data_IF_377493167920
#
_entry.id   IF_377493167920
#
_cell.length_a   1.000
_cell.length_b   1.000
_cell.length_c   1.000
_cell.angle_alpha   90.00
_cell.angle_beta   90.00
_cell.angle_gamma   90.00
#
_symmetry.space_group_name_H-M   'P 1'
#
loop_
_entity.id
_entity.type
_entity.pdbx_description
1 polymer ?
#
# COMPACT_ATOMS: atom_id res chain seq x y z
N UNK A 1 5.97 -10.27 -21.32
CA UNK A 1 5.70 -10.14 -20.04
C UNK A 1 6.08 -9.07 -19.22
N UNK A 2 5.10 -8.14 -18.53
CA UNK A 2 5.67 -7.03 -18.01
C UNK A 2 6.84 -7.29 -16.83
N UNK A 3 8.22 -6.44 -17.75
CA UNK A 3 9.32 -6.92 -17.14
C UNK A 3 9.47 -6.04 -15.26
N UNK A 4 9.13 -5.33 -15.16
CA UNK A 4 8.82 -4.32 -14.15
C UNK A 4 8.10 -4.56 -12.95
N UNK A 5 8.40 -4.92 -11.68
CA UNK A 5 7.47 -5.24 -10.71
C UNK A 5 6.62 -4.13 -10.27
N UNK A 6 5.19 -4.72 -10.22
CA UNK A 6 3.72 -4.38 -9.69
C UNK A 6 3.70 -3.82 -8.22
N UNK A 7 4.00 -2.48 -8.06
CA UNK A 7 3.89 -1.74 -6.78
C UNK A 7 2.25 -2.12 -5.85
N UNK A 8 2.15 -2.10 -4.80
CA UNK A 8 1.15 -2.52 -4.29
C UNK A 8 0.97 -1.79 -2.88
N UNK A 9 0.46 -0.12 -3.26
CA UNK A 9 0.71 0.79 -2.09
C UNK A 9 -0.52 0.03 -0.70
N UNK A 10 -0.52 0.18 0.35
CA UNK A 10 -0.96 0.13 1.72
C UNK A 10 -2.23 1.31 2.21
N UNK A 11 -3.06 0.68 1.75
CA UNK A 11 -4.21 1.49 1.78
C UNK A 11 -4.69 2.00 3.47
N UNK A 12 -4.38 1.42 4.35
CA UNK A 12 -4.31 1.32 5.54
C UNK A 12 -3.41 2.08 6.52
N UNK A 13 -2.08 2.42 5.95
CA UNK A 13 -0.93 3.04 6.10
C UNK A 13 -1.71 4.58 6.07
N UNK A 14 -0.02 5.59 7.19
CA UNK A 14 -0.46 6.94 6.92
C UNK A 14 -0.36 7.41 5.13
N UNK A 15 0.95 6.74 4.40
CA UNK A 15 1.19 7.11 3.17
C UNK A 15 -0.32 6.77 1.98
N UNK A 16 -0.79 5.67 2.57
CA UNK A 16 -1.95 4.83 2.16
C UNK A 16 -3.71 6.19 1.86
N UNK A 17 -3.22 6.88 3.17
CA UNK A 17 -4.37 7.14 3.25
C UNK A 17 -4.40 9.12 2.76
N UNK A 18 -3.28 9.06 2.53
CA UNK A 18 -2.95 11.30 1.76
C UNK A 18 -3.65 11.00 0.52
N UNK A 19 -3.84 9.81 -0.16
CA UNK A 19 -5.02 10.15 -1.18
C UNK A 19 -6.05 9.01 -1.13
N UNK A 20 -7.29 9.85 -2.32
CA UNK A 20 -8.45 9.06 -2.33
C UNK A 20 -8.34 7.85 -3.12
N UNK A 21 -9.35 6.88 -2.87
CA UNK A 21 -9.02 5.55 -3.73
C UNK A 21 -9.36 5.97 -5.44
N UNK A 22 -9.81 6.99 -5.84
CA UNK A 22 -9.82 7.23 -7.03
C UNK A 22 -8.63 8.37 -7.50
N UNK A 23 -7.96 8.33 -7.21
CA UNK A 23 -6.38 9.14 -7.03
C UNK A 23 -5.36 8.08 -7.17
N UNK A 24 -5.33 6.83 -6.51
CA UNK A 24 -4.75 5.87 -6.44
C UNK A 24 -4.85 5.07 -7.59
N UNK A 25 -5.96 5.15 -8.44
CA UNK A 25 -6.44 4.50 -9.46
C UNK A 25 -6.10 5.03 -10.73
N UNK A 26 -6.19 6.43 -10.72
CA UNK A 26 -6.05 7.60 -11.78
C UNK A 26 -4.34 7.30 -12.18
N UNK A 27 -4.06 7.02 -10.85
CA UNK A 27 -1.97 6.72 -11.00
C UNK A 27 -1.70 5.54 -11.40
N UNK A 28 -2.32 4.74 -11.82
CA UNK A 28 -2.59 3.08 -12.42
C UNK A 28 -2.26 2.30 -11.50
N UNK A 29 -2.90 2.54 -10.14
CA UNK A 29 -2.83 1.38 -8.82
C UNK A 29 -3.66 0.17 -9.31
N UNK A 30 -3.52 -0.64 -9.47
CA UNK A 30 -4.73 -1.71 -9.63
C UNK A 30 -4.83 -2.91 -8.64
N UNK A 31 -3.82 -2.88 -7.68
CA UNK A 31 -3.43 -4.15 -6.98
C UNK A 31 -3.56 -2.75 -5.67
N UNK A 32 -4.05 -3.26 -4.62
CA UNK A 32 -3.64 -2.55 -2.87
C UNK A 32 -3.96 -3.35 -2.02
N UNK A 33 -3.02 -3.19 -1.03
CA UNK A 33 -2.98 -3.65 0.26
C UNK A 33 -3.97 -3.01 1.53
N UNK A 34 -4.46 -4.13 2.49
CA UNK A 34 -4.75 -3.87 3.15
C UNK A 34 -4.64 -4.89 4.52
N UNK A 35 -4.12 -3.77 5.61
CA UNK A 35 -3.58 -4.78 6.97
C UNK A 35 -4.56 -4.99 7.93
N UNK A 36 -4.89 -6.31 8.03
CA UNK A 36 -5.74 -6.46 8.97
C UNK A 36 -6.00 -6.33 10.25
N UNK A 37 -4.84 -6.12 11.42
CA UNK A 37 -4.45 -5.44 12.47
C UNK A 37 -5.01 -4.34 12.29
N UNK A 38 -4.60 -3.28 11.03
CA UNK A 38 -5.34 -1.89 11.27
C UNK A 38 -6.59 -2.15 11.08
N UNK A 39 -7.43 -2.61 10.65
CA UNK A 39 -9.06 -3.04 10.30
C UNK A 39 -9.47 -3.29 11.50
N UNK A 40 -8.78 -4.37 12.27
CA UNK A 40 -9.18 -4.86 13.13
C UNK A 40 -9.16 -3.79 14.58
N UNK A 41 -8.30 -3.00 14.41
CA UNK A 41 -8.72 -1.60 15.19
C UNK A 41 -9.19 -0.50 14.79
N UNK A 42 -9.53 -0.21 13.79
CA UNK A 42 -10.52 0.76 13.06
C UNK A 42 -11.12 0.18 11.41
N UNK A 43 -12.14 0.10 11.48
CA UNK A 43 -13.43 0.29 11.89
C UNK A 43 -13.93 -1.12 12.82
N UNK A 44 -12.88 -1.87 13.43
CA UNK A 44 -13.15 -2.99 14.23
C UNK A 44 -13.59 -4.24 13.94
N UNK A 45 -13.87 -5.02 15.08
CA UNK A 45 -13.97 -6.76 14.52
C UNK A 45 -15.87 -6.76 13.76
N UNK A 46 -16.45 -6.04 15.13
CA UNK A 46 -17.77 -6.18 14.97
C UNK A 46 -18.32 -5.79 13.91
N UNK A 47 -18.11 -4.44 13.53
CA UNK A 47 -17.99 -3.36 12.12
C UNK A 47 -17.80 -4.72 10.99
N UNK A 48 -16.11 -5.52 11.19
CA UNK A 48 -15.88 -5.84 9.76
C UNK A 48 -16.89 -7.49 9.88
N UNK A 49 -16.95 -7.63 10.96
CA UNK A 49 -17.97 -9.02 10.87
C UNK A 49 -19.67 -8.93 9.94
N UNK A 50 -19.98 -7.44 10.47
CA UNK A 50 -21.22 -7.22 9.62
C UNK A 50 -20.98 -7.35 8.14
N UNK A 51 -19.96 -6.93 7.78
CA UNK A 51 -19.72 -6.10 6.44
C UNK A 51 -20.14 -7.72 5.40
N UNK A 52 -20.57 -7.43 3.70
CA UNK A 52 -20.79 -8.55 2.73
C UNK A 52 -19.54 -8.81 1.98
N UNK A 53 -18.39 -7.97 2.44
CA UNK A 53 -16.67 -8.29 1.64
C UNK A 53 -16.68 -6.97 1.86
N UNK A 54 -14.97 -6.81 1.78
CA UNK A 54 -14.02 -5.69 1.72
C UNK A 54 -14.44 -4.50 0.73
N UNK A 55 -14.75 -5.14 -0.23
CA UNK A 55 -15.11 -4.35 -1.13
C UNK A 55 -16.47 -3.30 -0.81
N UNK A 56 -17.39 -3.95 -0.24
CA UNK A 56 -18.51 -3.22 0.28
C UNK A 56 -17.95 -2.08 1.21
N UNK A 57 -17.29 -1.96 2.23
CA UNK A 57 -15.84 -0.92 3.25
C UNK A 57 -15.08 -0.14 1.84
N UNK A 58 -14.18 -0.76 1.19
CA UNK A 58 -13.07 -0.11 0.39
C UNK A 58 -13.80 -0.10 -1.10
N UNK A 59 -14.48 0.64 -1.51
CA UNK A 59 -14.87 0.51 -2.85
C UNK A 59 -14.27 0.44 -3.73
N UNK A 60 -13.08 -0.47 -4.08
CA UNK A 60 -11.95 -0.91 -5.35
C UNK A 60 -12.39 -0.98 -6.28
N UNK A 61 -12.40 -0.90 -7.43
CA UNK A 61 -12.62 -1.57 -8.21
C UNK A 61 -11.42 -2.55 -9.48
N UNK A 62 -10.09 -2.54 -8.67
CA UNK A 62 -8.97 -3.65 -8.86
C UNK A 62 -9.30 -4.68 -7.77
N UNK A 63 -7.92 -5.25 -7.95
CA UNK A 63 -8.11 -6.22 -6.79
C UNK A 63 -7.65 -5.94 -5.38
N UNK A 64 -7.81 -6.42 -4.15
CA UNK A 64 -7.12 -6.46 -2.81
C UNK A 64 -6.40 -7.42 -2.15
N UNK A 65 -5.38 -7.09 -1.75
CA UNK A 65 -4.57 -8.13 -0.12
C UNK A 65 -5.41 -7.37 0.55
N UNK A 66 -5.46 -9.07 1.62
CA UNK A 66 -5.85 -8.57 2.36
C UNK A 66 -4.47 -9.36 3.57
N UNK A 67 -3.78 -8.44 3.92
CA UNK A 67 -2.39 -8.81 4.95
C UNK A 67 -2.53 -8.87 6.57
N UNK A 68 -2.36 -10.32 6.51
CA UNK A 68 -2.58 -10.95 7.67
C UNK A 68 -1.09 -11.23 8.75
N UNK A 69 -0.30 -10.66 8.00
CA UNK A 69 1.52 -11.30 8.18
C UNK A 69 1.74 -10.68 9.63
N UNK A 70 1.26 -9.41 9.73
CA UNK A 70 1.79 -8.67 11.50
C UNK A 70 1.11 -9.49 12.67
N UNK A 71 -0.11 -10.18 12.27
CA UNK A 71 -0.62 -10.61 13.37
C UNK A 71 0.43 -11.82 13.90
N UNK A 72 1.02 -11.85 15.45
CA UNK A 72 1.22 -12.10 16.39
C UNK A 72 0.83 -13.28 16.97
N UNK A 73 0.86 -14.60 17.19
CA UNK A 73 0.53 -15.83 17.70
C UNK A 73 1.11 -15.68 19.54
N UNK A 74 0.31 -15.69 20.54
CA UNK A 74 0.85 -15.45 21.54
C UNK A 74 0.86 -17.48 22.02
N UNK A 75 1.90 -17.01 23.44
CA UNK A 75 1.89 -18.74 23.72
C UNK A 75 0.68 -19.50 24.28
N UNK A 76 -0.48 -18.51 24.22
CA UNK A 76 -1.93 -19.39 24.53
C UNK A 76 -2.37 -19.36 22.66
N UNK A 77 -1.87 -19.60 21.69
CA UNK A 77 -2.00 -19.64 20.52
C UNK A 77 -3.24 -19.02 20.23
N UNK A 78 -2.84 -17.66 20.65
CA UNK A 78 -4.08 -16.36 20.12
C UNK A 78 -3.72 -15.00 19.64
N UNK A 79 -3.78 -14.84 18.33
CA UNK A 79 -4.01 -13.46 17.59
C UNK A 79 -4.12 -11.95 18.43
N UNK A 80 -3.30 -11.62 18.56
CA UNK A 80 -3.77 -10.40 19.89
C UNK A 80 -3.37 -9.20 19.01
N UNK A 81 -4.29 -7.76 18.70
CA UNK A 81 -4.32 -6.48 18.39
C UNK A 81 -4.71 -5.99 19.48
N UNK A 82 -3.86 -5.01 19.97
CA UNK A 82 -3.75 -3.96 21.09
C UNK A 82 -4.12 -2.58 19.91
N UNK A 83 -5.78 -1.85 20.73
CA UNK A 83 -5.66 -0.63 19.80
C UNK A 83 -4.89 0.50 20.32
N UNK A 84 -4.00 1.49 19.11
CA UNK A 84 -3.47 2.36 20.10
C UNK A 84 -4.99 3.48 20.19
N UNK A 85 -5.78 3.76 19.48
CA UNK A 85 -7.00 4.63 19.54
C UNK A 85 -7.62 4.61 21.22
N UNK A 86 -7.99 3.61 21.75
CA UNK A 86 -8.71 3.28 22.85
C UNK A 86 -8.22 2.26 24.04
N UNK A 87 -6.64 1.41 23.42
CA UNK A 87 -6.66 0.48 23.88
C UNK A 87 -7.23 -1.08 24.25
N UNK A 88 -8.07 -0.94 23.27
CA UNK A 88 -9.01 -2.15 23.02
C UNK A 88 -7.91 -3.03 22.91
N UNK A 89 -8.21 -4.40 23.23
CA UNK A 89 -7.33 -5.74 22.88
C UNK A 89 -8.62 -6.65 22.37
N UNK A 90 -8.51 -6.90 21.06
CA UNK A 90 -8.71 -7.74 20.00
C UNK A 90 -7.92 -8.95 20.46
N UNK A 91 -8.89 -10.45 20.44
CA UNK A 91 -7.99 -11.88 20.22
C UNK A 91 -8.88 -12.77 19.63
N UNK A 92 -7.69 -13.13 19.27
CA UNK A 92 -8.71 -14.47 18.22
C UNK A 92 -7.73 -15.41 18.18
N UNK A 93 -8.66 -16.62 18.14
CA UNK A 93 -7.93 -17.84 17.47
C UNK A 93 -7.82 -18.13 16.19
N UNK A 94 -6.99 -19.14 15.54
CA UNK A 94 -6.72 -19.43 14.29
C UNK A 94 -7.65 -19.46 13.26
N UNK A 95 -8.75 -20.12 13.38
CA UNK A 95 -10.12 -20.31 12.93
C UNK A 95 -11.00 -19.27 12.33
N UNK A 96 -10.85 -18.01 13.81
CA UNK A 96 -11.49 -16.86 13.56
C UNK A 96 -11.03 -15.93 12.63
N UNK A 97 -9.49 -15.98 12.65
CA UNK A 97 -8.76 -15.40 11.91
C UNK A 97 -9.40 -15.74 10.34
N UNK A 98 -9.18 -16.96 10.01
CA UNK A 98 -9.64 -17.62 8.35
C UNK A 98 -11.07 -17.23 8.38
N UNK A 99 -11.89 -17.38 9.52
CA UNK A 99 -12.88 -17.00 8.98
C UNK A 99 -12.86 -16.21 8.75
N UNK A 100 -12.76 -14.97 9.07
CA UNK A 100 -12.75 -13.35 9.09
C UNK A 100 -12.15 -13.01 7.65
N UNK A 101 -10.98 -13.47 7.23
CA UNK A 101 -10.37 -13.45 6.66
C UNK A 101 -11.79 -13.65 5.02
N UNK A 102 -12.17 -14.69 4.98
CA UNK A 102 -13.17 -15.82 4.37
C UNK A 102 -14.74 -14.59 4.19
N UNK A 103 -15.23 -13.93 5.44
CA UNK A 103 -16.03 -13.50 5.42
C UNK A 103 -15.68 -11.99 4.30
N UNK A 104 -14.73 -11.23 4.77
CA UNK A 104 -14.22 -10.30 3.90
C UNK A 104 -13.74 -10.36 2.22
N UNK A 105 -13.57 -11.73 1.79
CA UNK A 105 -13.23 -11.97 0.68
C UNK A 105 -12.62 -10.91 -0.10
N UNK A 106 -11.23 -10.54 0.33
CA UNK A 106 -10.17 -9.82 -0.56
C UNK A 106 -9.83 -11.27 -1.72
N UNK A 107 -9.26 -10.56 -2.55
CA UNK A 107 -8.57 -11.36 -3.60
C UNK A 107 -7.81 -12.33 -3.44
N UNK A 108 -6.97 -11.79 -2.95
CA UNK A 108 -5.65 -12.30 -1.99
C UNK A 108 -5.20 -12.06 -0.59
N UNK A 109 -4.80 -12.90 -0.02
CA UNK A 109 -4.25 -12.69 1.81
C UNK A 109 -3.06 -13.08 1.57
N UNK A 110 -2.43 -12.83 2.71
CA UNK A 110 -0.90 -12.63 3.12
C UNK A 110 -0.69 -13.01 4.37
N UNK A 111 -0.56 -14.63 4.70
CA UNK A 111 -0.39 -15.01 5.99
C UNK A 111 0.69 -14.55 7.38
N UNK A 112 0.82 -14.63 8.36
CA UNK A 112 1.89 -15.02 9.04
C UNK A 112 2.41 -16.09 8.93
N UNK A 113 3.91 -16.56 9.15
CA UNK A 113 4.29 -18.11 9.18
C UNK A 113 3.30 -19.39 10.24
N UNK A 114 2.77 -18.21 11.50
CA UNK A 114 2.31 -19.18 12.36
C UNK A 114 0.94 -19.69 11.83
N UNK A 115 0.14 -18.41 10.99
CA UNK A 115 -1.24 -18.55 10.16
C UNK A 115 -1.02 -19.83 9.03
N UNK A 116 0.29 -19.19 8.49
CA UNK A 116 0.44 -20.44 7.07
C UNK A 116 0.39 -21.89 7.92
N UNK A 117 1.42 -22.15 8.96
CA UNK A 117 1.04 -23.53 9.40
C UNK A 117 -0.32 -23.60 9.85
N UNK A 118 -0.74 -22.78 10.70
CA UNK A 118 -2.33 -23.68 11.21
C UNK A 118 -3.27 -23.80 9.65
N UNK A 119 -2.96 -23.15 8.65
CA UNK A 119 -3.92 -22.94 7.44
C UNK A 119 -3.46 -24.28 7.05
N UNK A 120 -2.65 -25.20 6.72
CA UNK A 120 -2.17 -26.84 6.41
C UNK A 120 -2.88 -27.57 7.29
N UNK A 121 -3.26 -27.34 8.86
CA UNK A 121 -3.88 -28.05 9.70
C UNK A 121 -5.08 -27.57 9.70
N UNK A 122 -5.67 -26.49 9.73
CA UNK A 122 -7.08 -26.33 9.84
C UNK A 122 -8.00 -26.43 8.24
N UNK A 123 -7.57 -26.48 7.35
CA UNK A 123 -7.21 -26.55 5.30
C UNK A 123 -8.89 -25.58 5.31
N UNK A 124 -8.69 -24.48 5.76
CA UNK A 124 -10.17 -23.76 5.49
C UNK A 124 -10.44 -23.65 4.19
N UNK A 125 -11.72 -23.37 3.51
CA UNK A 125 -12.28 -23.14 1.92
C UNK A 125 -12.50 -21.64 1.78
N UNK A 126 -11.02 -21.53 1.27
CA UNK A 126 -10.60 -20.41 0.80
C UNK A 126 -11.38 -19.63 -0.09
N UNK A 127 -12.88 -20.45 -1.05
CA UNK A 127 -13.48 -19.55 -1.56
C UNK A 127 -13.05 -18.74 -3.05
N UNK A 128 -11.71 -18.75 -4.07
CA UNK A 128 -11.22 -18.43 -4.49
C UNK A 128 -10.47 -17.52 -4.04
N UNK A 129 -9.74 -16.82 -3.02
CA UNK A 129 -8.81 -16.40 -2.26
C UNK A 129 -7.68 -16.71 -2.74
N UNK A 130 -6.68 -16.02 -3.02
CA UNK A 130 -5.49 -16.71 -3.50
C UNK A 130 -4.31 -16.76 -2.48
N UNK A 131 -3.31 -17.67 -1.94
CA UNK A 131 -2.34 -17.18 -1.00
C UNK A 131 -1.87 -16.52 -1.77
N UNK A 132 -0.57 -15.76 -0.70
CA UNK A 132 0.40 -15.03 -1.45
C UNK A 132 1.41 -15.00 -0.83
N UNK A 133 2.97 -15.37 -1.15
CA UNK A 133 3.59 -15.53 -0.15
C UNK A 133 5.42 -15.30 -0.28
N UNK A 134 5.83 -14.56 0.53
CA UNK A 134 7.41 -14.12 0.81
C UNK A 134 8.17 -15.13 0.15
N UNK A 135 7.99 -16.41 1.11
CA UNK A 135 9.35 -17.47 0.60
C UNK A 135 9.20 -17.60 -0.77
N UNK A 136 7.69 -18.20 -1.80
CA UNK A 136 7.84 -18.08 -2.90
C UNK A 136 7.93 -17.05 -3.40
N UNK A 137 8.53 -16.25 -3.40
CA UNK A 137 8.64 -14.73 -4.10
C UNK A 137 7.38 -13.93 -5.30
N UNK A 138 6.09 -14.52 -4.51
CA UNK A 138 5.23 -14.20 -5.46
C UNK A 138 4.68 -12.74 -4.92
N UNK A 139 5.14 -12.32 -3.49
CA UNK A 139 4.60 -10.74 -2.61
C UNK A 139 5.82 -10.68 -1.67
N UNK A 140 6.18 -9.35 -2.09
CA UNK A 140 7.59 -8.79 -1.40
C UNK A 140 7.17 -7.39 -0.88
N UNK A 141 8.46 -7.38 0.54
CA UNK A 141 7.73 -5.94 0.81
C UNK A 141 9.04 -5.07 0.45
N UNK A 142 9.23 -3.57 -0.12
CA UNK A 142 10.10 -2.85 -0.18
C UNK A 142 10.08 -1.70 0.81
N UNK A 143 10.76 -0.64 1.43
CA UNK A 143 10.95 0.25 1.83
C UNK A 143 11.85 1.30 1.29
N UNK A 144 12.63 1.42 0.69
CA UNK A 144 13.00 2.18 -0.34
C UNK A 144 13.37 1.79 -2.16
N UNK A 145 13.44 2.52 -2.78
CA UNK A 145 13.17 2.75 -4.68
C UNK A 145 14.48 2.15 -4.89
N UNK A 146 15.65 1.67 -4.81
CA UNK A 146 16.70 1.40 -5.29
C UNK A 146 16.15 -0.34 -4.88
N UNK A 147 16.25 -0.88 -3.76
CA UNK A 147 15.45 -2.27 -3.42
C UNK A 147 14.38 -2.68 -3.97
N UNK A 148 13.67 -1.47 -5.08
CA UNK A 148 12.50 -1.74 -5.75
C UNK A 148 12.52 -1.90 -7.18
N UNK A 149 13.76 -1.10 -7.69
CA UNK A 149 13.82 -0.90 -9.02
C UNK A 149 14.92 -2.19 -9.21
N UNK A 150 15.53 -2.94 -8.50
CA UNK A 150 16.39 -3.91 -8.78
C UNK A 150 16.05 -5.30 -8.36
N UNK A 151 14.47 -5.28 -8.43
CA UNK A 151 13.57 -6.51 -8.51
C UNK A 151 13.66 -7.22 -9.84
N UNK A 152 14.56 -8.05 -10.72
CA UNK A 152 15.06 -8.96 -11.59
C UNK A 152 13.55 -9.57 -11.48
N UNK A 153 12.93 -9.83 -12.85
CA UNK A 153 12.72 -11.22 -13.43
C UNK A 153 10.82 -11.00 -13.34
N UNK A 154 10.51 -12.25 -13.68
CA UNK A 154 8.96 -12.28 -14.13
C UNK A 154 8.03 -12.51 -12.50
N UNK A 155 8.09 -11.97 -11.77
CA UNK A 155 7.30 -12.34 -10.41
C UNK A 155 8.25 -11.05 -9.07
N UNK A 156 7.90 -10.56 -8.56
CA UNK A 156 6.27 -10.38 -8.26
C UNK A 156 5.65 -9.17 -7.73
N UNK A 157 4.67 -9.34 -7.08
CA UNK A 157 4.14 -7.72 -6.50
C UNK A 157 4.44 -7.49 -4.96
N UNK A 158 4.97 -5.72 -5.17
CA UNK A 158 6.07 -5.45 -4.05
C UNK A 158 4.75 -4.46 -3.15
N UNK A 159 4.65 -4.45 -1.89
CA UNK A 159 3.98 -3.89 -0.90
C UNK A 159 5.54 -2.96 -0.80
N UNK A 160 4.88 -2.10 -0.24
CA UNK A 160 5.62 -0.38 -0.36
C UNK A 160 4.94 0.76 0.12
N UNK A 161 5.01 1.50 1.03
CA UNK A 161 4.89 2.53 1.02
C UNK A 161 5.56 3.99 0.64
N UNK A 162 7.20 3.31 0.60
CA UNK A 162 8.26 4.35 0.67
C UNK A 162 8.15 5.45 -0.86
N UNK A 163 7.16 5.33 -1.77
CA UNK A 163 6.92 5.76 -2.90
C UNK A 163 5.91 7.41 -2.47
N UNK A 164 5.07 7.20 -1.46
CA UNK A 164 4.35 8.18 -0.51
C UNK A 164 5.01 8.97 0.53
N UNK A 165 5.79 7.92 1.17
CA UNK A 165 6.57 8.73 1.79
C UNK A 165 7.76 9.57 1.77
N UNK A 166 8.10 9.25 0.71
CA UNK A 166 9.56 10.17 0.09
C UNK A 166 8.51 11.60 -0.26
N UNK A 167 7.29 11.45 -1.59
CA UNK A 167 6.17 12.27 -1.72
C UNK A 167 6.25 13.44 -1.00
N UNK A 168 5.87 12.94 0.44
CA UNK A 168 5.39 13.38 1.48
C UNK A 168 6.01 14.19 1.94
N UNK A 169 7.43 14.20 2.18
CA UNK A 169 8.95 14.57 2.73
C UNK A 169 9.13 15.83 0.84
N UNK A 170 8.59 15.58 0.06
CA UNK A 170 9.05 16.37 -0.82
C UNK A 170 10.03 16.35 -1.88
N UNK A 171 10.61 14.81 -1.85
CA UNK A 171 11.11 13.92 -2.49
C UNK A 171 10.62 13.38 -3.62
N UNK A 172 11.21 13.70 -4.86
CA UNK A 172 10.59 13.39 -6.52
C UNK A 172 11.41 12.67 -7.05
N UNK A 173 10.58 12.00 -7.68
CA UNK A 173 11.69 10.79 -8.42
C UNK A 173 11.47 11.22 -9.99
N UNK A 174 12.57 11.42 -10.73
CA UNK A 174 12.91 11.84 -12.03
C UNK A 174 14.09 11.16 -12.82
N UNK A 175 13.64 10.77 -14.19
CA UNK A 175 15.36 9.99 -14.73
C UNK A 175 15.77 8.93 -14.04
N UNK A 176 15.63 7.99 -13.10
CA UNK A 176 16.84 7.84 -11.98
C UNK A 176 17.22 7.92 -10.31
N UNK A 177 16.85 9.37 -10.49
CA UNK A 177 17.13 10.65 -9.52
C UNK A 177 16.12 10.88 -8.82
N UNK A 178 16.42 11.29 -7.31
CA UNK A 178 15.47 11.41 -6.47
C UNK A 178 16.26 13.07 -6.43
N UNK A 179 14.71 14.05 -6.78
CA UNK A 179 15.33 15.68 -6.20
C UNK A 179 14.23 16.00 -5.43
N UNK A 180 14.85 16.54 -3.75
CA UNK A 180 14.31 17.34 -3.08
C UNK A 180 13.78 18.37 -3.35
N UNK A 181 12.46 18.60 -3.53
CA UNK A 181 11.67 20.11 -4.36
C UNK A 181 12.11 21.03 -3.25
N UNK A 182 12.35 20.64 -1.96
CA UNK A 182 12.65 21.46 -0.92
C UNK A 182 13.83 22.43 -0.95
N UNK A 183 14.82 22.27 -2.23
CA UNK A 183 16.38 22.39 -2.14
C UNK A 183 15.49 24.06 -2.71
N UNK A 184 16.48 25.00 -2.63
CA UNK A 184 16.56 26.20 -2.74
C UNK A 184 16.47 26.38 -4.37
N UNK A 185 17.54 25.77 -5.23
CA UNK A 185 17.52 25.73 -6.65
C UNK A 185 16.45 25.28 -7.44
N UNK A 186 15.46 24.63 -6.62
CA UNK A 186 14.28 24.56 -7.45
C UNK A 186 13.16 25.54 -7.37
N UNK A 187 13.85 26.56 -6.26
CA UNK A 187 12.42 27.76 -6.09
C UNK A 187 12.50 28.89 -6.99
N UNK A 188 13.15 28.62 -7.95
CA UNK A 188 12.73 29.62 -9.42
C UNK A 188 12.94 28.75 -10.89
N UNK A 189 12.58 27.37 -10.80
CA UNK A 189 13.09 26.58 -11.62
C UNK A 189 12.26 26.14 -12.42
N UNK A 190 11.72 26.99 -13.28
CA UNK A 190 10.44 26.87 -14.38
C UNK A 190 10.08 25.68 -14.98
N UNK A 191 11.00 25.24 -14.87
CA UNK A 191 11.30 23.70 -16.16
C UNK A 191 10.11 23.04 -15.17
N UNK A 192 9.42 21.95 -16.58
CA UNK A 192 8.01 21.03 -15.57
C UNK A 192 9.03 19.60 -15.10
N UNK A 193 8.17 19.10 -14.16
CA UNK A 193 8.29 18.88 -12.55
C UNK A 193 9.34 17.32 -13.40
N UNK A 194 8.58 16.66 -14.07
CA UNK A 194 9.47 15.42 -14.85
C UNK A 194 8.88 15.61 -16.42
N UNK A 195 10.13 15.80 -17.36
CA UNK A 195 10.38 15.45 -19.03
C UNK A 195 9.27 14.07 -19.41
N UNK A 196 8.22 14.25 -20.00
CA UNK A 196 8.54 13.20 -20.58
C UNK A 196 7.07 11.81 -20.09
N UNK A 197 6.86 12.08 -18.43
CA UNK A 197 5.88 11.69 -17.68
C UNK A 197 4.60 11.91 -17.63
N UNK A 198 4.25 10.63 -18.02
CA UNK A 198 2.71 10.89 -18.73
C UNK A 198 1.13 10.57 -17.21
N UNK A 199 1.79 11.03 -15.92
CA UNK A 199 0.95 10.89 -14.78
C UNK A 199 0.18 12.13 -15.20
N UNK A 200 -0.93 11.78 -14.07
CA UNK A 200 -2.29 12.89 -14.26
C UNK A 200 -1.54 14.39 -13.42
N UNK A 201 -0.73 14.39 -12.91
CA UNK A 201 -0.13 15.41 -12.42
C UNK A 201 0.98 16.33 -13.60
N UNK A 202 1.63 15.49 -14.16
CA UNK A 202 3.00 15.44 -15.05
C UNK A 202 2.44 16.58 -16.39
N UNK A 203 1.21 15.66 -16.36
CA UNK A 203 -0.12 16.32 -18.03
C UNK A 203 -0.30 17.56 -18.09
N UNK A 204 -0.57 18.14 -16.63
CA UNK A 204 -0.50 19.80 -15.90
C UNK A 204 0.41 20.69 -16.39
N UNK A 205 1.69 20.25 -16.88
CA UNK A 205 2.87 20.88 -16.76
C UNK A 205 3.39 21.99 -16.19
N UNK A 206 2.96 21.74 -14.63
CA UNK A 206 3.56 22.50 -13.10
C UNK A 206 4.87 22.48 -13.42
N UNK A 207 5.41 23.35 -12.88
CA UNK A 207 6.88 23.59 -12.82
C UNK A 207 7.40 23.38 -11.47
N UNK A 208 8.75 22.92 -11.29
CA UNK A 208 9.40 22.26 -10.14
C UNK A 208 9.75 23.64 -8.96
N UNK A 209 9.45 24.66 -9.36
CA UNK A 209 9.12 26.07 -8.50
C UNK A 209 7.72 26.08 -8.24
N UNK A 210 6.50 25.68 -9.12
CA UNK A 210 5.34 25.46 -8.39
C UNK A 210 5.25 24.63 -7.14
N UNK A 211 5.86 23.56 -7.34
CA UNK A 211 6.21 22.71 -5.92
C UNK A 211 6.88 22.55 -4.81
N UNK A 212 7.73 23.61 -5.03
CA UNK A 212 8.72 23.94 -4.29
C UNK A 212 8.24 25.03 -3.34
N UNK A 213 6.92 25.88 -4.17
CA UNK A 213 6.22 26.92 -3.43
C UNK A 213 4.98 26.39 -2.75
N UNK A 214 4.67 25.26 -3.36
CA UNK A 214 3.67 24.45 -2.65
C UNK A 214 4.00 23.62 -0.88
N UNK A 215 4.98 23.20 -1.40
CA UNK A 215 5.38 22.51 -0.01
C UNK A 215 5.52 23.24 1.03
N UNK A 216 6.04 24.71 0.47
CA UNK A 216 6.48 25.73 1.56
C UNK A 216 5.13 25.95 2.59
N UNK A 217 3.58 25.74 1.71
CA UNK A 217 2.78 27.15 1.96
C UNK A 217 1.52 26.29 2.15
N UNK A 218 1.66 25.38 1.25
CA UNK A 218 0.22 24.44 1.10
C UNK A 218 0.65 23.09 1.04
N UNK A 219 1.21 22.39 1.61
CA UNK A 219 1.84 20.68 1.50
C UNK A 219 1.09 20.13 1.31
N UNK A 220 -0.14 19.55 2.35
CA UNK A 220 -1.21 18.89 1.94
C UNK A 220 -1.37 18.71 0.03
N UNK A 221 -1.82 19.58 -0.44
CA UNK A 221 -1.98 20.00 -2.19
C UNK A 221 -0.52 19.55 -2.93
N UNK A 222 0.44 19.53 -2.44
CA UNK A 222 1.98 19.33 -3.05
C UNK A 222 1.71 17.73 -2.48
N UNK A 223 2.17 17.24 -1.49
CA UNK A 223 1.89 15.74 -1.14
C UNK A 223 1.01 14.88 -2.28
N UNK A 224 -0.08 15.12 -2.34
CA UNK A 224 -1.47 14.63 -2.97
C UNK A 224 -0.73 14.59 -4.75
N UNK A 225 0.04 15.67 -5.45
CA UNK A 225 0.56 15.33 -6.34
C UNK A 225 1.79 14.56 -6.61
N UNK A 226 2.59 14.85 -5.06
CA UNK A 226 3.87 14.58 -5.98
C UNK A 226 3.79 12.65 -5.38
N UNK A 227 2.70 12.34 -4.73
CA UNK A 227 2.65 10.80 -4.16
C UNK A 227 1.81 10.25 -5.83
N UNK A 228 1.15 10.80 -6.20
CA UNK A 228 0.80 9.91 -7.65
C UNK A 228 1.70 10.12 -8.67
N UNK A 229 2.90 11.12 -8.68
CA UNK A 229 3.86 11.16 -9.62
C UNK A 229 4.98 10.44 -9.22
N UNK A 230 4.95 9.92 -8.01
CA UNK A 230 6.09 8.99 -7.49
C UNK A 230 5.59 6.87 -7.50
N UNK A 231 4.50 7.13 -7.25
CA UNK A 231 3.42 6.09 -7.69
C UNK A 231 3.59 5.92 -9.34
N UNK A 232 3.67 6.53 -10.07
CA UNK A 232 3.36 5.77 -11.35
C UNK A 232 4.93 6.23 -11.68
N UNK A 233 5.70 6.79 -11.19
CA UNK A 233 6.86 6.60 -11.49
C UNK A 233 7.25 5.26 -11.50
N UNK A 234 7.21 4.72 -10.06
CA UNK A 234 7.23 3.02 -9.75
C UNK A 234 6.51 2.28 -10.63
N UNK A 235 5.84 2.54 -11.21
CA UNK A 235 5.01 1.56 -11.91
C UNK A 235 5.32 1.59 -13.36
N UNK A 236 6.30 2.19 -13.80
CA UNK A 236 6.52 2.72 -15.57
C UNK A 236 7.45 2.39 -15.47
N UNK A 237 8.78 2.48 -14.58
CA UNK A 237 10.21 2.53 -14.42
C UNK A 237 10.53 1.43 -13.93
#
# INVERSE_FOLDING_TARGET
MPTTPSLVPVLTSHAGSCLTLDNWQKAGITLAALYLDALLMKPGLDFLKSLSGLKSYYPWSGELVLNASTLKENKAGHYRVRSHYDGEIIQLDAAAVFALIIALKPDYAVLSPSLANQCQVLKPEWQGIRLLSDEEGTYRYSNRLDAFLAVEGNAGLVEADFPADDAIKGHVYDQGQVMDLLDSQYSQDFTVLSAGCTCPVCRQNYTRAYFHHLLQHTPLLAQRFLIQHNVHYCQNH
#
